data_IF_906591413249
#
_entry.id   IF_906591413249
#
_cell.length_a   1.000
_cell.length_b   1.000
_cell.length_c   1.000
_cell.angle_alpha   90.00
_cell.angle_beta   90.00
_cell.angle_gamma   90.00
#
_symmetry.space_group_name_H-M   'P 1'
#
loop_
_entity.id
_entity.type
_entity.pdbx_description
1 polymer ?
#
# COMPACT_ATOMS: atom_id res chain seq x y z
N UNK A 1 27.23 -2.25 -16.31
CA UNK A 1 26.24 -3.74 -17.07
C UNK A 1 25.48 -3.62 -15.70
N UNK A 2 24.09 -3.44 -15.92
CA UNK A 2 23.08 -3.29 -15.08
C UNK A 2 22.70 -5.00 -14.64
N UNK A 3 21.97 -5.68 -13.76
CA UNK A 3 21.72 -6.90 -13.81
C UNK A 3 20.20 -6.69 -13.33
N UNK A 4 19.18 -6.08 -14.50
CA UNK A 4 17.96 -5.94 -14.57
C UNK A 4 17.05 -6.65 -13.24
N UNK A 5 18.05 -7.86 -13.25
CA UNK A 5 16.96 -8.53 -12.78
C UNK A 5 17.09 -9.35 -11.26
N UNK A 6 18.34 -8.68 -10.82
CA UNK A 6 18.79 -9.05 -9.59
C UNK A 6 17.99 -8.68 -8.41
N UNK A 7 17.56 -7.95 -8.40
CA UNK A 7 16.96 -6.91 -6.99
C UNK A 7 15.31 -7.16 -6.74
N UNK A 8 15.14 -7.37 -7.76
CA UNK A 8 13.42 -7.31 -8.11
C UNK A 8 12.63 -8.35 -6.69
N UNK A 9 13.19 -9.07 -6.33
CA UNK A 9 12.72 -10.04 -5.24
C UNK A 9 13.18 -9.29 -3.81
N UNK A 10 14.58 -9.00 -3.65
CA UNK A 10 15.07 -7.96 -2.39
C UNK A 10 13.68 -6.48 -2.75
N UNK A 11 13.62 -5.81 -3.61
CA UNK A 11 13.04 -4.88 -4.14
C UNK A 11 10.95 -5.12 -3.43
N UNK A 12 10.57 -6.34 -3.30
CA UNK A 12 9.49 -6.66 -2.96
C UNK A 12 9.51 -6.91 -1.79
N UNK A 13 10.32 -8.05 -1.47
CA UNK A 13 10.18 -7.66 0.62
C UNK A 13 10.35 -6.81 0.99
N UNK A 14 11.15 -5.62 0.55
CA UNK A 14 11.34 -4.71 1.15
C UNK A 14 10.39 -3.99 1.15
N UNK A 15 9.25 -3.64 0.08
CA UNK A 15 8.03 -2.98 0.11
C UNK A 15 6.82 -3.95 0.99
N UNK A 16 7.20 -4.83 1.21
CA UNK A 16 5.99 -5.41 2.14
C UNK A 16 6.64 -4.93 3.72
N UNK A 17 8.10 -5.01 3.46
CA UNK A 17 8.20 -4.81 5.11
C UNK A 17 8.04 -3.38 5.92
N UNK A 18 8.06 -2.21 4.35
CA UNK A 18 7.72 -1.07 4.70
C UNK A 18 6.21 -0.92 5.01
N UNK A 19 5.38 -1.27 3.88
CA UNK A 19 3.92 -1.69 4.52
C UNK A 19 3.52 -1.50 5.71
N UNK A 20 4.02 -2.92 6.26
CA UNK A 20 4.04 -3.37 7.62
C UNK A 20 4.84 -2.62 8.36
N UNK A 21 5.66 -1.70 8.53
CA UNK A 21 6.47 -0.71 9.25
C UNK A 21 5.41 0.25 9.40
N UNK A 22 4.93 1.14 8.16
CA UNK A 22 3.64 1.99 8.33
C UNK A 22 2.44 1.07 9.20
N UNK A 23 1.70 0.35 8.67
CA UNK A 23 0.75 -0.21 9.22
C UNK A 23 1.05 -0.35 11.18
N UNK A 24 2.24 -0.66 11.61
CA UNK A 24 2.42 -1.02 12.80
C UNK A 24 3.57 -0.14 13.94
N UNK A 25 3.93 1.13 13.23
CA UNK A 25 4.74 1.91 13.18
C UNK A 25 5.87 1.43 14.40
N UNK A 26 6.74 0.38 13.13
CA UNK A 26 8.05 -0.41 13.95
C UNK A 26 8.73 0.66 14.11
N UNK A 27 9.34 1.44 13.46
CA UNK A 27 10.72 2.26 13.55
C UNK A 27 10.37 3.37 14.51
N UNK A 28 9.15 3.60 14.61
CA UNK A 28 8.39 4.74 15.63
C UNK A 28 8.75 4.04 17.32
N UNK A 29 8.08 3.10 17.25
CA UNK A 29 8.26 2.18 18.90
C UNK A 29 9.49 1.60 19.20
N UNK A 30 10.35 1.53 18.05
CA UNK A 30 11.84 0.93 18.14
C UNK A 30 12.87 1.95 18.82
N UNK A 31 12.63 3.23 18.58
CA UNK A 31 12.84 4.26 18.56
C UNK A 31 12.63 4.72 19.95
N UNK A 32 11.63 4.85 20.44
CA UNK A 32 10.73 5.11 21.68
C UNK A 32 11.06 3.98 23.06
N UNK A 33 11.52 2.54 22.63
CA UNK A 33 11.87 1.16 23.59
C UNK A 33 12.96 1.57 23.69
N UNK A 34 14.22 2.09 22.46
CA UNK A 34 15.56 2.92 22.80
C UNK A 34 15.66 3.58 23.90
N UNK A 35 14.76 4.59 24.20
CA UNK A 35 14.74 5.82 24.80
C UNK A 35 14.19 5.29 26.40
N UNK A 36 13.85 4.25 26.11
CA UNK A 36 13.48 3.81 27.44
C UNK A 36 12.16 3.54 28.19
N UNK A 37 11.04 3.95 27.08
CA UNK A 37 9.75 4.23 27.00
C UNK A 37 8.89 3.35 26.29
N UNK A 38 8.03 2.70 27.24
CA UNK A 38 7.12 1.57 27.20
C UNK A 38 5.47 2.11 27.07
N UNK A 39 5.46 2.99 25.56
CA UNK A 39 4.20 3.37 24.82
C UNK A 39 3.43 2.25 24.18
N UNK A 40 2.99 1.30 24.85
CA UNK A 40 1.64 0.54 24.55
C UNK A 40 0.69 1.42 23.59
N UNK A 41 0.16 2.28 24.47
CA UNK A 41 -0.94 2.85 24.22
C UNK A 41 -0.84 4.46 22.71
N UNK A 42 -0.15 4.78 22.93
CA UNK A 42 0.38 5.30 21.41
C UNK A 42 0.34 4.85 20.69
N UNK A 43 1.41 3.79 20.25
CA UNK A 43 1.39 2.63 19.20
C UNK A 43 0.23 1.65 18.45
N UNK A 44 -0.72 2.22 18.54
CA UNK A 44 -1.81 1.44 17.72
C UNK A 44 -1.43 1.39 16.13
N UNK A 45 -1.83 -0.29 15.77
CA UNK A 45 -1.72 0.07 14.51
C UNK A 45 -2.29 0.06 13.89
N UNK A 46 -2.35 -0.19 12.60
CA UNK A 46 -3.71 -0.62 11.58
C UNK A 46 -3.28 -2.08 11.06
N UNK A 47 -4.44 -3.17 11.22
CA UNK A 47 -4.41 -4.41 10.40
C UNK A 47 -4.67 -4.59 9.23
N UNK A 48 -3.96 -5.16 8.40
CA UNK A 48 -3.50 -5.04 7.13
C UNK A 48 -5.09 -6.31 6.28
N UNK A 49 -5.48 -6.85 7.08
CA UNK A 49 -6.66 -8.27 6.77
C UNK A 49 -7.69 -6.81 6.39
N UNK A 50 -8.53 -7.97 5.33
CA UNK A 50 -9.51 -7.31 4.66
C UNK A 50 -9.13 -5.47 3.95
N UNK A 51 -8.02 -4.69 4.21
CA UNK A 51 -7.66 -3.29 3.63
C UNK A 51 -7.43 -3.68 2.25
N UNK A 52 -7.44 -2.61 0.95
CA UNK A 52 -7.30 -2.56 -0.25
C UNK A 52 -5.81 -2.01 -0.43
N UNK A 53 -4.92 -2.77 -1.20
CA UNK A 53 -3.81 -2.06 -1.51
C UNK A 53 -3.51 -1.83 -2.95
N UNK A 54 -3.24 -0.61 -3.57
CA UNK A 54 -3.00 0.31 -4.79
C UNK A 54 -2.10 -0.42 -5.47
N UNK A 55 -1.70 -0.69 -6.25
CA UNK A 55 -0.28 -1.20 -6.88
C UNK A 55 0.04 -0.39 -8.19
N UNK A 56 0.64 0.58 -8.47
CA UNK A 56 0.95 1.29 -9.62
C UNK A 56 2.04 0.70 -10.14
N UNK A 57 2.06 0.24 -11.61
CA UNK A 57 3.00 -1.08 -12.20
C UNK A 57 2.95 -1.86 -11.59
N UNK A 58 2.62 -3.00 -12.67
CA UNK A 58 2.45 -4.05 -12.42
C UNK A 58 3.24 -5.29 -13.15
N UNK A 59 4.51 -4.49 -13.17
CA UNK A 59 5.53 -5.53 -13.94
C UNK A 59 6.33 -6.53 -13.04
N UNK A 60 7.30 -7.01 -13.05
CA UNK A 60 8.08 -8.03 -11.98
C UNK A 60 7.95 -7.46 -10.63
N UNK A 61 8.25 -6.48 -10.08
CA UNK A 61 8.08 -6.10 -8.72
C UNK A 61 6.68 -5.98 -8.01
N UNK A 62 5.90 -5.39 -9.04
CA UNK A 62 4.71 -5.21 -8.42
C UNK A 62 3.66 -6.42 -8.21
N UNK A 63 4.18 -7.48 -9.13
CA UNK A 63 3.45 -8.81 -8.93
C UNK A 63 3.48 -9.45 -7.63
N UNK A 64 4.94 -9.32 -7.53
CA UNK A 64 5.46 -9.94 -6.34
C UNK A 64 5.29 -9.91 -5.16
N UNK A 65 4.81 -8.09 -4.85
CA UNK A 65 4.20 -7.80 -3.78
C UNK A 65 2.75 -7.96 -3.76
N UNK A 66 2.13 -7.97 -4.56
CA UNK A 66 0.87 -8.48 -4.55
C UNK A 66 0.59 -9.66 -4.09
N UNK A 67 1.17 -10.62 -4.80
CA UNK A 67 1.27 -12.38 -4.18
C UNK A 67 1.75 -12.15 -2.82
N UNK A 68 2.13 -11.73 -2.14
CA UNK A 68 2.71 -11.42 -0.89
C UNK A 68 1.63 -10.46 -0.16
N UNK A 69 1.29 -9.58 -0.52
CA UNK A 69 0.07 -8.74 0.44
C UNK A 69 -1.24 -9.33 0.56
N UNK A 70 -1.53 -10.51 -0.46
CA UNK A 70 -2.92 -10.81 -0.78
C UNK A 70 -2.77 -12.33 0.27
N UNK A 71 -1.49 -12.88 0.91
CA UNK A 71 -1.30 -13.70 2.07
C UNK A 71 -1.31 -12.88 3.04
N UNK A 72 -1.52 -11.81 3.06
CA UNK A 72 -2.02 -11.12 4.55
C UNK A 72 -3.58 -10.79 4.31
N UNK A 73 -4.01 -11.58 3.69
CA UNK A 73 -5.54 -10.97 3.38
C UNK A 73 -5.91 -9.49 2.79
N UNK A 74 -5.13 -8.85 2.04
CA UNK A 74 -5.72 -8.08 1.13
C UNK A 74 -5.99 -8.26 -0.06
N UNK A 75 -6.95 -7.09 -0.61
CA UNK A 75 -7.87 -6.71 -1.64
C UNK A 75 -6.19 -6.44 -2.65
N UNK A 76 -6.00 -6.80 -3.46
CA UNK A 76 -5.06 -6.15 -4.62
C UNK A 76 -6.31 -5.50 -5.55
N UNK A 77 -5.74 -3.87 -5.43
CA UNK A 77 -6.01 -3.43 -7.07
C UNK A 77 -5.15 -2.90 -8.21
N UNK A 78 -4.64 -2.45 -9.00
CA UNK A 78 -3.59 -1.91 -9.91
C UNK A 78 -3.92 -1.58 -10.64
N UNK A 79 -2.43 -0.61 -11.39
CA UNK A 79 -3.35 -0.29 -12.89
C UNK A 79 -1.74 -0.14 -13.94
N UNK A 80 -1.65 -0.77 -14.80
CA UNK A 80 -0.20 -0.88 -15.38
C UNK A 80 -0.81 -0.75 -17.41
N UNK A 81 -0.50 0.30 -17.79
CA UNK A 81 -0.55 0.54 -19.30
C UNK A 81 -0.37 -0.48 -20.45
N UNK A 82 0.42 -1.12 -20.01
CA UNK A 82 1.13 -2.19 -20.61
C UNK A 82 0.71 -3.61 -20.20
N UNK A 83 0.71 -4.41 -19.06
CA UNK A 83 -0.01 -5.60 -19.18
C UNK A 83 -1.63 -5.55 -19.28
N UNK A 84 -1.85 -6.43 -19.22
CA UNK A 84 -3.61 -6.48 -19.67
C UNK A 84 -3.98 -7.40 -18.62
N UNK A 85 -5.36 -6.84 -18.94
CA UNK A 85 -5.93 -6.95 -17.66
C UNK A 85 -6.12 -8.65 -17.09
N UNK A 86 -6.16 -9.53 -18.27
CA UNK A 86 -6.42 -11.04 -17.92
C UNK A 86 -4.66 -11.62 -17.49
N UNK A 87 -4.01 -10.92 -17.52
CA UNK A 87 -2.71 -11.21 -17.63
C UNK A 87 -2.62 -11.00 -15.46
N UNK A 88 -3.03 -9.61 -15.16
CA UNK A 88 -3.30 -9.54 -14.14
C UNK A 88 -3.86 -10.05 -13.01
N UNK A 89 -4.90 -10.35 -13.47
CA UNK A 89 -6.15 -11.32 -13.13
C UNK A 89 -5.57 -13.08 -12.65
N UNK A 90 -5.02 -13.22 -13.58
CA UNK A 90 -4.23 -14.33 -13.10
C UNK A 90 -3.24 -14.44 -12.16
N UNK A 91 -2.21 -13.37 -11.23
CA UNK A 91 -2.02 -13.33 -10.33
C UNK A 91 -2.73 -12.42 -8.85
N UNK A 92 -4.29 -12.26 -9.57
CA UNK A 92 -5.35 -11.84 -8.40
C UNK A 92 -5.22 -10.56 -8.18
N UNK A 93 -5.05 -9.48 -9.00
CA UNK A 93 -4.98 -8.25 -8.98
C UNK A 93 -5.96 -7.62 -10.10
N UNK A 94 -7.06 -6.73 -9.38
CA UNK A 94 -8.42 -6.21 -10.26
C UNK A 94 -7.70 -5.00 -10.94
N UNK A 95 -7.52 -5.09 -12.42
CA UNK A 95 -6.76 -3.35 -12.52
C UNK A 95 -8.14 -2.82 -12.92
N UNK A 96 -7.53 -1.22 -12.20
CA UNK A 96 -8.97 -0.22 -12.51
C UNK A 96 -8.33 1.25 -13.25
N UNK A 97 -8.57 1.58 -13.90
CA UNK A 97 -8.36 3.48 -14.22
C UNK A 97 -7.84 4.08 -12.64
N UNK A 98 -7.23 4.66 -12.93
CA UNK A 98 -6.63 5.49 -11.56
C UNK A 98 -7.60 6.35 -11.04
N UNK A 99 -8.49 6.99 -11.30
CA UNK A 99 -9.24 7.61 -11.24
C UNK A 99 -10.30 6.97 -9.98
N UNK A 100 -10.51 5.28 -10.20
CA UNK A 100 -10.94 4.71 -9.37
C UNK A 100 -10.36 4.05 -8.18
N UNK A 101 -8.84 4.15 -8.31
CA UNK A 101 -8.00 3.34 -7.79
C UNK A 101 -7.39 4.37 -6.10
N UNK A 102 -7.78 5.59 -6.22
CA UNK A 102 -7.49 6.50 -5.27
C UNK A 102 -8.26 6.46 -4.19
N UNK A 103 -9.69 6.61 -4.35
CA UNK A 103 -11.03 6.70 -3.12
C UNK A 103 -10.59 5.36 -2.63
N UNK A 104 -10.22 4.05 -3.24
CA UNK A 104 -10.71 3.02 -2.64
C UNK A 104 -9.58 2.07 -1.91
N UNK A 105 -7.98 2.70 -2.36
CA UNK A 105 -6.76 2.18 -1.21
C UNK A 105 -7.07 2.60 0.11
N UNK A 106 -6.38 1.78 0.89
CA UNK A 106 -5.99 2.23 2.25
C UNK A 106 -4.36 2.20 2.27
N UNK A 107 -3.97 1.47 1.31
CA UNK A 107 -2.03 1.50 0.69
C UNK A 107 -1.79 1.63 -0.54
N UNK A 108 -1.30 2.36 -1.01
CA UNK A 108 -0.97 3.17 -2.24
C UNK A 108 1.10 2.62 -2.49
N UNK A 109 1.12 2.07 -3.61
CA UNK A 109 2.59 1.38 -3.47
C UNK A 109 2.76 1.87 -4.94
N UNK A 110 4.59 2.00 -5.86
CA UNK A 110 4.65 2.59 -6.49
C UNK A 110 5.88 1.42 -7.28
N UNK A 111 5.40 1.14 -8.20
CA UNK A 111 6.53 0.27 -9.02
C UNK A 111 6.83 0.19 -10.83
N UNK A 112 5.94 1.94 -10.92
CA UNK A 112 6.42 1.94 -12.34
C UNK A 112 7.95 2.31 -12.27
N UNK A 113 8.56 2.34 -13.96
CA UNK A 113 9.82 3.24 -14.36
C UNK A 113 9.69 4.89 -14.02
N UNK A 114 10.35 5.44 -13.97
CA UNK A 114 10.55 6.80 -14.20
C UNK A 114 10.79 7.39 -15.25
N UNK A 115 9.85 7.94 -15.53
CA UNK A 115 9.28 8.63 -17.23
C UNK A 115 8.80 9.77 -16.91
N UNK A 116 8.83 10.50 -18.21
CA UNK A 116 7.59 11.58 -17.79
C UNK A 116 6.47 11.54 -17.97
N UNK A 117 5.81 10.03 -18.15
CA UNK A 117 4.66 9.92 -18.17
C UNK A 117 4.14 9.50 -16.95
N UNK A 118 5.22 9.04 -16.03
CA UNK A 118 4.69 8.72 -14.67
C UNK A 118 5.77 9.85 -13.36
N UNK A 119 6.18 10.68 -14.20
CA UNK A 119 6.58 11.90 -12.87
C UNK A 119 5.34 12.77 -12.78
N UNK A 120 4.79 12.37 -11.22
CA UNK A 120 3.94 13.36 -10.92
C UNK A 120 2.22 12.82 -10.97
N UNK A 121 2.63 11.47 -11.72
CA UNK A 121 0.88 11.15 -11.80
C UNK A 121 0.74 10.48 -10.44
N UNK A 122 1.45 10.15 -9.24
CA UNK A 122 1.19 9.51 -7.96
C UNK A 122 0.53 9.95 -6.61
N UNK A 123 0.25 11.51 -7.14
CA UNK A 123 -0.47 11.80 -6.33
C UNK A 123 -1.91 12.28 -7.16
N UNK A 124 -2.83 12.08 -6.21
CA UNK A 124 -4.13 12.85 -6.82
C UNK A 124 -3.91 14.50 -6.79
N UNK A 125 -4.12 15.13 -7.73
CA UNK A 125 -4.44 16.48 -7.24
C UNK A 125 -5.11 16.66 -5.58
N UNK A 126 -4.58 17.02 -4.95
CA UNK A 126 -4.99 17.15 -3.15
C UNK A 126 -6.09 18.11 -3.48
N UNK A 127 -6.84 17.43 -3.36
CA UNK A 127 -8.15 18.19 -3.32
C UNK A 127 -8.90 17.56 -1.93
N UNK A 128 -8.19 18.68 -0.59
CA UNK A 128 -8.68 18.54 0.53
C UNK A 128 -10.08 17.91 1.12
N UNK A 129 -10.05 16.53 1.74
CA UNK A 129 -11.07 15.63 2.31
C UNK A 129 -10.61 14.41 3.28
N UNK A 130 -10.01 14.90 3.85
CA UNK A 130 -9.79 13.51 5.14
C UNK A 130 -11.38 13.07 5.57
N UNK A 131 -11.63 12.48 5.60
CA UNK A 131 -13.43 11.92 5.97
C UNK A 131 -12.16 10.80 6.73
N UNK A 132 -12.57 11.34 8.22
CA UNK A 132 -12.29 10.84 9.67
C UNK A 132 -13.82 10.34 9.92
N UNK A 133 -13.90 8.87 9.60
CA UNK A 133 -14.99 8.07 9.76
C UNK A 133 -14.87 7.77 11.57
N UNK A 134 -15.16 8.91 12.23
CA UNK A 134 -16.05 8.45 13.48
C UNK A 134 -17.15 8.14 13.58
N UNK A 135 -17.54 6.65 14.26
CA UNK A 135 -19.35 6.52 14.54
C UNK A 135 -19.37 7.35 15.38
N UNK A 136 -20.62 7.96 15.23
CA UNK A 136 -21.33 9.10 16.24
C UNK A 136 -21.52 8.48 17.39
N UNK A 137 -21.02 8.66 18.71
CA UNK A 137 -21.59 8.02 20.47
C UNK A 137 -23.02 8.95 20.30
N UNK A 138 -23.98 8.42 19.64
CA UNK A 138 -25.29 8.81 20.28
C UNK A 138 -25.02 8.89 21.87
N UNK A 139 -25.49 9.95 22.70
CA UNK A 139 -25.57 10.22 23.80
C UNK A 139 -27.17 10.19 24.29
N UNK A 140 -27.06 8.55 24.94
CA UNK A 140 -28.66 8.22 26.05
C UNK A 140 -29.02 9.48 26.43
N UNK A 141 -30.41 10.03 26.59
CA UNK A 141 -30.98 10.99 27.63
C UNK A 141 -31.80 10.09 28.44
N UNK A 142 -31.64 10.25 29.57
CA UNK A 142 -32.33 9.81 31.07
C UNK A 142 -32.50 7.87 31.45
#
# INVERSE_FOLDING_TARGET
>A
MDTPNGNSLSAAELTCGMILCLARQIPQATASMKDGKWERKKFMGTELNGKVLGILGLGRIGREVATRMQSFGMKTIGYDPIIAPEVSASFGVQQLPLEEIWPLCDFITVHTPLLPSTTGRCVPALGGGHRSHRPDKGGSPS
#
